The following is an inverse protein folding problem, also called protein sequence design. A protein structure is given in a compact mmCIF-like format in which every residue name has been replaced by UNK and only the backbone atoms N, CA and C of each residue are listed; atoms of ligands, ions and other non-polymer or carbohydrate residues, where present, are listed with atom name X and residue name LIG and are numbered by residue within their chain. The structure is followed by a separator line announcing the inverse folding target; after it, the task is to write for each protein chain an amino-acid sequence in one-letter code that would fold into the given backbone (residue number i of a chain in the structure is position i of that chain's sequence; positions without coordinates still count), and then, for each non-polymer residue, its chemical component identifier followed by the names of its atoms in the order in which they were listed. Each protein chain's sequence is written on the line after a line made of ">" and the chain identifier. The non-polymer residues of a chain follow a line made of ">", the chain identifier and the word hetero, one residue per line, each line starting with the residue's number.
data_IF_132301409298
#
_entry.id   IF_132301409298
#
_cell.length_a   1.000
_cell.length_b   1.000
_cell.length_c   1.000
_cell.angle_alpha   90.00
_cell.angle_beta   90.00
_cell.angle_gamma   90.00
#
_symmetry.space_group_name_H-M   'P 1'
#
loop_
_entity.id
_entity.type
_entity.pdbx_description
1 polymer ?
#
# COMPACT_ATOMS: atom_id res chain seq x y z
N UNK A 1 -2.65 -28.19 6.78
CA UNK A 1 -2.01 -26.60 6.22
C UNK A 1 -2.62 -26.52 8.10
N UNK A 2 -1.88 -26.29 8.75
CA UNK A 2 -1.85 -25.91 10.11
C UNK A 2 -1.92 -24.36 9.84
N UNK A 3 -2.99 -23.85 10.43
CA UNK A 3 -3.24 -22.40 10.76
C UNK A 3 -1.95 -21.61 11.82
N UNK A 4 -1.36 -20.85 11.23
CA UNK A 4 -0.27 -20.54 12.28
C UNK A 4 -1.07 -19.72 12.97
N UNK A 5 -0.89 -20.11 14.65
CA UNK A 5 -1.73 -19.72 15.31
C UNK A 5 -1.23 -17.83 15.74
N UNK A 6 -2.17 -16.98 14.78
CA UNK A 6 -1.44 -15.59 14.91
C UNK A 6 -1.17 -15.27 16.36
N UNK A 7 -1.54 -16.15 17.50
CA UNK A 7 -1.18 -15.00 19.08
C UNK A 7 0.02 -15.54 19.10
N UNK A 8 1.35 -16.02 17.96
CA UNK A 8 2.69 -16.58 18.38
C UNK A 8 4.07 -15.43 17.24
N UNK A 9 2.83 -14.41 16.40
CA UNK A 9 3.57 -13.41 15.73
C UNK A 9 4.33 -12.69 16.17
N UNK A 10 5.60 -12.87 16.13
CA UNK A 10 6.53 -11.81 16.45
C UNK A 10 6.93 -10.43 15.56
N UNK A 11 6.91 -10.87 14.40
CA UNK A 11 6.74 -9.47 13.47
C UNK A 11 5.74 -9.89 12.27
N UNK A 12 5.22 -8.53 11.97
CA UNK A 12 4.47 -8.57 10.76
C UNK A 12 3.87 -7.00 9.91
N UNK A 13 3.40 -6.84 9.15
CA UNK A 13 3.04 -5.86 8.09
C UNK A 13 1.67 -6.01 7.78
N UNK A 14 0.92 -5.37 8.28
CA UNK A 14 -0.44 -4.94 7.80
C UNK A 14 -0.42 -3.21 6.76
N UNK A 15 -1.20 -3.60 5.83
CA UNK A 15 -1.24 -2.88 4.76
C UNK A 15 -2.82 -2.56 4.52
N UNK A 16 -3.26 -1.26 5.07
CA UNK A 16 -4.55 -0.84 4.54
C UNK A 16 -4.67 -0.07 3.33
N UNK A 17 -6.00 -0.38 2.62
CA UNK A 17 -6.26 0.33 1.31
C UNK A 17 -6.70 1.56 1.75
N UNK A 18 -6.39 2.84 0.56
CA UNK A 18 -6.54 3.65 0.72
C UNK A 18 -8.32 4.45 0.44
N UNK A 19 -8.94 3.54 -0.09
CA UNK A 19 -10.49 3.40 -0.79
C UNK A 19 -11.38 3.72 0.33
N UNK A 20 -12.19 4.04 0.71
CA UNK A 20 -13.50 4.71 1.66
C UNK A 20 -13.98 2.72 2.32
N UNK A 21 -14.46 2.61 3.40
CA UNK A 21 -14.99 1.20 3.33
C UNK A 21 -14.33 0.72 4.13
N UNK A 22 -13.42 0.46 4.42
CA UNK A 22 -12.48 0.08 5.76
C UNK A 22 -12.51 0.49 6.73
N UNK A 23 -12.87 -0.40 7.95
CA UNK A 23 -13.18 -0.37 9.07
C UNK A 23 -11.45 -0.10 10.06
N UNK A 24 -11.32 1.07 10.40
CA UNK A 24 -10.29 1.81 11.19
C UNK A 24 -10.05 1.41 12.46
N UNK A 25 -11.52 1.57 12.76
CA UNK A 25 -11.45 1.31 14.54
C UNK A 25 -10.72 -0.49 15.05
N UNK A 26 -11.62 -1.58 14.22
CA UNK A 26 -10.75 -2.73 15.06
C UNK A 26 -9.46 -2.87 14.09
N UNK A 27 -8.89 -2.05 13.18
CA UNK A 27 -7.79 -2.25 12.96
C UNK A 27 -6.79 -1.77 13.80
N UNK A 28 -6.73 -0.15 14.42
CA UNK A 28 -6.32 0.46 14.90
C UNK A 28 -6.68 -0.37 16.94
N UNK A 29 -7.78 -1.14 16.90
CA UNK A 29 -7.96 -1.41 18.55
C UNK A 29 -7.32 -2.68 18.76
N UNK A 30 -7.09 -3.97 17.56
CA UNK A 30 -6.22 -5.04 17.43
C UNK A 30 -4.74 -4.71 17.13
N UNK A 31 -3.75 -3.77 16.36
CA UNK A 31 -3.08 -3.20 16.17
C UNK A 31 -2.41 -2.81 17.43
N UNK A 32 -3.10 -1.75 17.95
CA UNK A 32 -2.47 -1.54 19.45
C UNK A 32 -2.08 -2.56 20.49
N UNK A 33 -3.32 -3.09 20.83
CA UNK A 33 -3.03 -4.50 21.72
C UNK A 33 -1.53 -5.69 21.15
N UNK A 34 -1.73 -5.89 19.94
CA UNK A 34 -0.41 -6.29 19.39
C UNK A 34 0.53 -5.61 19.46
N UNK A 35 1.02 -4.25 19.46
CA UNK A 35 1.90 -3.74 19.49
C UNK A 35 2.43 -3.23 21.36
N UNK A 36 1.66 -3.28 22.05
CA UNK A 36 1.58 -3.14 23.48
C UNK A 36 1.98 -4.82 24.24
N UNK A 37 1.90 -5.41 23.42
CA UNK A 37 2.65 -6.84 24.06
C UNK A 37 3.70 -7.14 23.21
N UNK A 38 4.84 -6.00 22.65
CA UNK A 38 6.13 -6.33 22.41
C UNK A 38 6.01 -6.85 20.95
N UNK A 39 4.93 -7.18 20.58
CA UNK A 39 4.60 -7.43 18.85
C UNK A 39 5.31 -6.52 17.62
N UNK A 40 6.18 -6.45 16.91
CA UNK A 40 6.77 -5.62 16.17
C UNK A 40 5.91 -5.56 14.68
N UNK A 41 5.18 -4.64 14.37
CA UNK A 41 4.30 -4.49 13.61
C UNK A 41 4.78 -2.97 12.33
N UNK A 42 4.70 -3.35 11.41
CA UNK A 42 4.43 -1.90 10.59
C UNK A 42 3.35 -2.20 9.63
N UNK A 43 2.77 -0.90 9.73
CA UNK A 43 1.10 -0.40 9.19
C UNK A 43 1.84 0.57 7.64
N UNK A 44 1.39 -0.18 6.44
CA UNK A 44 1.43 0.58 5.55
C UNK A 44 0.18 1.01 4.88
N UNK A 45 -0.29 2.06 5.03
CA UNK A 45 -1.28 2.84 4.25
C UNK A 45 -1.65 2.69 2.76
N UNK A 46 -2.71 3.12 2.55
CA UNK A 46 -3.40 3.77 0.86
C UNK A 46 -3.39 5.67 0.86
N UNK A 47 -3.67 6.17 -0.22
CA UNK A 47 -3.84 7.78 0.22
C UNK A 47 -4.89 7.95 -0.98
N UNK A 48 -5.75 7.13 -1.88
CA UNK A 48 -6.33 7.12 -2.72
C UNK A 48 -7.80 7.77 -2.30
N UNK A 49 -8.63 7.97 -1.51
CA UNK A 49 -9.83 8.46 -1.37
C UNK A 49 -9.90 9.97 -0.87
N UNK A 50 -8.58 10.03 -0.10
CA UNK A 50 -7.90 10.97 0.33
C UNK A 50 -7.58 12.62 -0.50
N UNK A 51 -6.70 11.85 -1.54
CA UNK A 51 -6.46 12.48 -2.86
C UNK A 51 -7.92 12.41 -3.73
N UNK A 52 -8.65 11.76 -3.85
CA UNK A 52 -9.79 11.93 -4.30
C UNK A 52 -11.21 13.20 -3.82
N UNK A 53 -10.89 13.21 -2.34
CA UNK A 53 -11.52 13.94 -1.78
C UNK A 53 -10.95 15.42 -1.86
N UNK A 54 -9.60 15.43 -2.27
CA UNK A 54 -8.86 17.14 -2.14
C UNK A 54 -8.75 17.38 -3.63
N UNK A 55 -8.42 16.50 -4.76
CA UNK A 55 -9.10 16.89 -5.87
C UNK A 55 -10.18 17.17 -6.18
N UNK A 56 -11.18 16.98 -5.96
CA UNK A 56 -12.77 17.40 -5.84
C UNK A 56 -12.27 18.43 -5.43
N UNK A 57 -12.32 18.94 -3.79
CA UNK A 57 -12.37 20.05 -3.23
C UNK A 57 -11.29 21.33 -4.34
N UNK A 58 -10.28 21.08 -4.95
CA UNK A 58 -9.95 21.98 -5.21
C UNK A 58 -10.16 22.23 -7.01
N UNK A 59 -11.37 21.33 -7.38
CA UNK A 59 -12.27 21.19 -8.93
C UNK A 59 -10.96 20.55 -9.88
N UNK A 60 -9.74 19.75 -9.24
CA UNK A 60 -8.89 18.85 -10.32
C UNK A 60 -9.80 18.03 -10.96
N UNK A 61 -9.76 17.30 -12.16
CA UNK A 61 -9.88 16.38 -12.67
C UNK A 61 -8.87 15.23 -12.38
N UNK A 62 -9.16 14.27 -12.45
CA UNK A 62 -8.13 12.76 -12.13
C UNK A 62 -7.95 12.77 -13.46
N UNK A 63 -6.82 12.05 -14.11
CA UNK A 63 -6.53 11.45 -15.69
C UNK A 63 -6.75 10.34 -15.10
N UNK A 64 -6.73 9.88 -16.23
CA UNK A 64 -6.54 7.96 -15.94
C UNK A 64 -5.97 7.36 -17.27
N UNK A 65 -5.35 6.70 -17.47
CA UNK A 65 -5.02 6.08 -18.52
C UNK A 65 -4.95 4.62 -18.52
N UNK A 66 -4.89 4.01 -19.59
CA UNK A 66 -5.11 2.45 -19.64
C UNK A 66 -3.85 1.74 -20.47
N UNK A 67 -3.60 1.09 -19.87
CA UNK A 67 -2.08 0.23 -20.46
C UNK A 67 -2.75 -0.85 -21.73
N UNK A 68 -1.45 -1.27 -22.76
CA UNK A 68 -2.11 -2.00 -23.95
C UNK A 68 -2.88 -3.41 -23.04
N UNK A 69 -2.09 -3.48 -22.07
CA UNK A 69 -2.59 -5.20 -21.15
C UNK A 69 -3.72 -4.18 -20.99
N UNK A 70 -4.79 -3.25 -21.23
CA UNK A 70 -6.10 -3.41 -20.61
C UNK A 70 -6.22 -2.55 -18.75
N UNK A 71 -4.82 -2.45 -18.26
CA UNK A 71 -4.89 -2.11 -16.87
C UNK A 71 -5.35 -0.48 -17.17
N UNK A 72 -6.18 -0.46 -16.34
CA UNK A 72 -6.48 1.29 -16.09
C UNK A 72 -5.78 1.80 -14.65
N UNK A 73 -5.32 2.65 -14.44
CA UNK A 73 -4.37 3.40 -13.83
C UNK A 73 -4.78 4.70 -13.67
N UNK A 74 -4.55 5.41 -12.78
CA UNK A 74 -3.82 7.10 -12.26
C UNK A 74 -3.01 7.67 -13.18
N UNK A 75 -2.47 8.33 -14.10
CA UNK A 75 -1.84 9.22 -14.22
C UNK A 75 -1.48 10.06 -13.09
N UNK A 76 0.12 10.11 -12.68
CA UNK A 76 0.39 10.86 -11.64
C UNK A 76 1.48 11.94 -12.40
N UNK A 77 0.82 13.05 -12.46
CA UNK A 77 2.51 14.05 -12.82
C UNK A 77 2.99 14.61 -11.52
N UNK A 78 3.45 15.84 -11.47
CA UNK A 78 4.18 16.38 -10.56
C UNK A 78 2.92 17.17 -9.56
N UNK A 79 2.16 17.63 -10.42
CA UNK A 79 0.83 18.41 -9.52
C UNK A 79 0.05 17.22 -8.55
N UNK A 80 0.01 16.32 -9.38
CA UNK A 80 -1.08 15.32 -8.43
C UNK A 80 0.03 14.41 -7.83
N UNK A 81 1.08 14.49 -7.68
CA UNK A 81 2.45 13.86 -6.82
C UNK A 81 2.11 14.59 -5.36
N UNK A 82 1.96 16.50 -5.57
CA UNK A 82 2.06 16.93 -4.38
C UNK A 82 0.44 17.26 -3.92
N UNK A 83 -0.44 16.76 -4.30
CA UNK A 83 -1.60 16.07 -3.97
C UNK A 83 -1.47 15.07 -2.96
N UNK A 84 -1.18 14.58 -4.00
CA UNK A 84 -0.78 12.71 -3.68
C UNK A 84 0.07 12.86 -2.25
N UNK A 85 0.75 13.19 -1.74
CA UNK A 85 1.58 13.63 -0.27
C UNK A 85 0.82 13.94 0.48
N UNK A 86 -0.13 15.36 0.09
CA UNK A 86 -0.30 16.01 1.28
C UNK A 86 -1.87 14.79 2.06
N UNK A 87 -2.26 14.01 0.45
CA UNK A 87 -3.31 13.32 0.84
C UNK A 87 -2.91 11.63 2.18
N UNK A 88 -1.83 11.54 1.53
CA UNK A 88 -1.09 11.06 2.38
C UNK A 88 -0.50 11.33 3.96
N UNK A 89 -0.19 12.57 3.76
CA UNK A 89 0.16 12.98 5.20
C UNK A 89 -1.25 13.60 5.83
N UNK A 90 -2.58 13.57 5.91
CA UNK A 90 -3.71 13.92 6.08
C UNK A 90 -4.16 12.45 6.40
N UNK A 91 -4.31 11.49 6.31
CA UNK A 91 -4.22 9.98 6.91
C UNK A 91 -3.10 9.15 7.79
N UNK A 92 -1.99 9.76 7.22
CA UNK A 92 -0.83 9.22 8.39
C UNK A 92 -1.34 9.68 9.72
N UNK A 93 -1.65 11.19 10.18
CA UNK A 93 -2.21 12.14 10.66
C UNK A 93 -3.47 11.66 11.69
N UNK A 94 -4.04 10.98 10.78
CA UNK A 94 -5.31 10.69 11.61
C UNK A 94 -5.05 8.71 11.99
N UNK A 95 -4.25 8.52 11.27
CA UNK A 95 -3.57 7.11 12.00
C UNK A 95 -3.18 7.53 13.05
N UNK A 96 -1.79 8.11 13.28
CA UNK A 96 -1.13 8.49 14.46
C UNK A 96 -1.65 8.77 15.66
N UNK A 97 -2.88 9.78 15.27
CA UNK A 97 -3.76 10.33 16.29
C UNK A 97 -5.09 9.46 17.07
N UNK A 98 -5.04 8.54 15.85
CA UNK A 98 -6.21 7.35 16.43
C UNK A 98 -5.36 6.17 17.16
N UNK A 99 -4.21 5.99 16.91
CA UNK A 99 -3.11 4.89 17.82
C UNK A 99 -2.96 5.67 19.08
N UNK A 100 -2.72 7.04 18.89
CA UNK A 100 -2.30 7.88 20.44
C UNK A 100 -3.30 7.51 21.47
N UNK A 101 -4.42 7.90 20.90
CA UNK A 101 -5.25 7.50 21.54
C UNK A 101 -6.01 6.45 22.30
N UNK A 102 -5.05 5.56 21.83
CA UNK A 102 -5.06 3.89 22.41
C UNK A 102 -3.51 3.91 23.45
N UNK A 103 -2.62 4.83 23.54
CA UNK A 103 -1.17 4.94 24.43
C UNK A 103 -0.36 4.16 23.88
N UNK A 104 -0.15 4.17 21.93
CA UNK A 104 0.44 3.98 20.77
C UNK A 104 1.39 4.73 20.40
N UNK A 105 2.44 4.88 20.76
CA UNK A 105 3.55 5.85 19.41
C UNK A 105 3.17 5.15 18.29
N UNK A 106 2.89 6.15 17.56
CA UNK A 106 2.49 5.62 16.01
C UNK A 106 3.60 7.23 15.03
N UNK A 107 4.12 6.34 14.20
CA UNK A 107 5.29 7.59 13.53
C UNK A 107 5.50 7.32 12.11
N UNK A 108 4.82 8.10 11.87
CA UNK A 108 4.83 8.07 10.33
C UNK A 108 6.57 8.31 9.35
N UNK A 109 6.54 7.50 8.44
CA UNK A 109 7.91 7.67 8.40
C UNK A 109 7.80 8.22 6.50
N UNK A 110 8.49 9.07 6.19
CA UNK A 110 8.28 10.16 4.82
C UNK A 110 9.84 10.27 4.25
N UNK A 111 10.03 9.95 3.02
CA UNK A 111 10.68 10.31 1.91
C UNK A 111 10.97 11.81 1.95
N UNK A 112 11.42 12.44 1.77
CA UNK A 112 13.26 11.88 1.69
C UNK A 112 13.88 12.15 3.25
N UNK A 113 13.01 12.41 4.09
CA UNK A 113 13.93 12.19 5.69
C UNK A 113 13.90 10.91 6.00
N UNK A 114 13.18 9.93 5.73
CA UNK A 114 13.44 8.20 5.80
C UNK A 114 13.74 7.87 4.70
N UNK A 115 14.27 7.04 4.17
CA UNK A 115 14.73 6.40 3.32
C UNK A 115 14.46 4.60 3.70
N UNK A 116 12.88 4.71 3.92
CA UNK A 116 12.59 3.13 3.90
C UNK A 116 12.56 2.49 2.71
N UNK A 117 11.60 3.27 1.85
CA UNK A 117 11.87 2.37 0.40
C UNK A 117 12.62 3.57 -0.91
N UNK A 118 13.06 2.70 -1.65
CA UNK A 118 13.87 3.25 -2.88
C UNK A 118 13.19 2.81 -4.31
N UNK A 119 12.81 3.52 -5.17
CA UNK A 119 12.20 3.39 -6.43
C UNK A 119 12.49 3.92 -7.36
N UNK A 120 12.87 2.96 -8.80
CA UNK A 120 12.79 3.51 -10.00
C UNK A 120 12.18 4.54 -10.53
N UNK A 121 12.16 5.15 -11.72
CA UNK A 121 10.81 6.48 -11.99
C UNK A 121 9.80 5.43 -13.19
N UNK A 122 8.56 5.42 -13.29
CA UNK A 122 8.08 5.41 -14.72
C UNK A 122 8.18 6.47 -15.36
N UNK A 123 8.58 7.36 -15.56
CA UNK A 123 8.85 8.83 -16.11
C UNK A 123 7.76 8.28 -17.85
N UNK A 124 8.08 7.46 -18.24
CA UNK A 124 6.93 6.97 -19.43
C UNK A 124 6.37 5.72 -19.63
N UNK A 125 4.80 6.35 -19.98
CA UNK A 125 3.94 5.13 -20.05
C UNK A 125 3.38 4.69 -21.08
N UNK A 126 3.42 3.56 -21.38
CA UNK A 126 2.64 2.96 -22.78
C UNK A 126 1.07 2.99 -22.66
N UNK A 127 0.48 4.16 -23.39
CA UNK A 127 -0.62 3.82 -22.96
C UNK A 127 -1.93 3.23 -24.09
N UNK A 128 -2.90 3.24 -24.23
CA UNK A 128 -4.09 2.68 -25.26
C UNK A 128 -4.56 4.42 -25.26
N UNK A 129 -4.91 4.59 -26.38
CA UNK A 129 -5.85 5.62 -26.69
C UNK A 129 -6.42 5.95 -28.02
N UNK A 130 -7.56 6.02 -27.91
CA UNK A 130 -8.44 5.66 -29.39
C UNK A 130 -7.81 4.29 -30.14
N UNK A 131 -7.90 3.08 -29.70
CA UNK A 131 -7.36 1.56 -30.20
C UNK A 131 -5.31 2.51 -30.58
N UNK A 132 -5.37 3.09 -30.34
CA UNK A 132 -3.30 3.52 -30.64
C UNK A 132 -2.82 3.61 -29.83
N UNK A 133 -1.58 2.37 -29.42
CA UNK A 133 -0.27 2.28 -28.52
C UNK A 133 0.19 4.04 -28.68
N UNK A 134 0.15 5.07 -27.21
CA UNK A 134 0.69 5.92 -27.56
C UNK A 134 1.96 5.98 -26.04
N UNK A 135 3.16 7.05 -26.08
CA UNK A 135 4.31 7.22 -25.12
C UNK A 135 3.27 8.91 -24.40
N UNK A 136 3.47 8.44 -22.98
CA UNK A 136 3.20 9.82 -22.22
C UNK A 136 3.70 9.86 -21.43
N UNK A 137 4.51 11.32 -21.02
CA UNK A 137 6.01 11.32 -20.83
C UNK A 137 5.31 12.52 -19.43
N UNK A 138 6.36 12.31 -18.30
CA UNK A 138 6.13 13.54 -17.07
C UNK A 138 5.35 12.44 -15.96
N UNK A 139 5.46 11.14 -15.66
CA UNK A 139 4.93 10.21 -14.97
C UNK A 139 5.63 10.52 -13.43
N UNK A 140 4.83 10.47 -12.66
CA UNK A 140 5.70 10.58 -10.64
C UNK A 140 5.42 9.71 -10.35
N UNK A 141 5.46 8.07 -11.01
CA UNK A 141 5.12 6.58 -10.07
C UNK A 141 6.37 6.37 -10.85
N UNK A 142 6.94 5.46 -9.72
CA UNK A 142 7.67 4.16 -9.64
C UNK A 142 7.35 2.77 -9.45
N UNK A 143 8.37 2.08 -9.10
CA UNK A 143 8.53 0.67 -9.13
C UNK A 143 9.64 0.32 -7.89
N UNK A 144 9.25 -0.24 -6.53
CA UNK A 144 10.49 -0.63 -5.88
C UNK A 144 11.18 -1.29 -6.37
N UNK A 145 12.70 -0.58 -5.61
CA UNK A 145 14.03 -1.27 -6.16
C UNK A 145 14.33 -1.90 -5.02
N UNK A 146 14.43 -1.09 -4.06
CA UNK A 146 15.14 -1.72 -2.76
C UNK A 146 14.13 -1.00 -1.32
N UNK A 147 14.60 -1.95 -0.35
CA UNK A 147 13.65 -2.03 0.95
C UNK A 147 14.90 -1.34 1.97
N UNK A 148 15.12 -0.61 2.88
CA UNK A 148 16.00 -0.48 4.07
C UNK A 148 15.08 -0.58 5.07
N UNK A 149 15.45 -1.26 6.35
CA UNK A 149 14.98 -1.34 7.82
C UNK A 149 15.30 -0.82 8.25
N UNK A 150 16.35 0.44 8.64
CA UNK A 150 17.21 0.81 9.73
C UNK A 150 16.04 1.88 10.79
N UNK A 151 15.75 2.36 9.96
CA UNK A 151 14.66 3.30 10.77
C UNK A 151 13.50 2.77 11.08
N UNK A 152 13.07 1.27 10.62
CA UNK A 152 11.63 0.47 11.26
C UNK A 152 13.00 -0.44 12.44
N UNK A 153 13.40 -0.30 12.35
CA UNK A 153 13.97 -1.56 13.20
C UNK A 153 14.32 -0.75 14.17
N UNK A 154 14.96 0.87 14.48
CA UNK A 154 15.39 1.85 15.27
C UNK A 154 13.39 2.15 16.03
N UNK A 155 12.50 2.53 15.67
CA UNK A 155 11.37 2.40 16.34
C UNK A 155 10.47 1.71 16.55
N UNK A 156 10.93 0.05 16.15
CA UNK A 156 10.44 -1.53 16.74
C UNK A 156 11.23 -1.49 18.48
N UNK A 157 12.71 -0.51 18.17
CA UNK A 157 13.58 -0.45 19.64
C UNK A 157 12.82 0.56 20.46
N UNK A 158 12.50 1.21 20.18
CA UNK A 158 12.05 1.88 20.98
C UNK A 158 10.25 1.78 21.36
N UNK A 159 10.01 0.38 20.66
CA UNK A 159 8.34 0.26 21.14
C UNK A 159 7.03 1.17 20.26
N UNK A 160 7.60 1.67 19.10
CA UNK A 160 6.57 2.38 18.22
C UNK A 160 6.27 1.73 17.21
N UNK A 161 4.81 1.91 16.53
CA UNK A 161 4.67 1.82 15.47
C UNK A 161 4.99 2.47 14.19
N UNK A 162 5.57 1.86 13.23
CA UNK A 162 6.45 2.91 11.95
C UNK A 162 4.98 2.97 11.36
N UNK A 163 4.91 3.94 10.41
CA UNK A 163 3.32 4.16 9.50
C UNK A 163 4.30 4.64 8.39
N UNK A 164 4.00 3.57 7.31
CA UNK A 164 4.35 3.81 6.03
C UNK A 164 3.29 4.56 4.71
N UNK A 165 3.30 5.51 4.20
CA UNK A 165 2.81 5.70 3.06
C UNK A 165 3.03 5.13 1.62
N UNK A 166 2.78 5.03 0.58
CA UNK A 166 2.77 4.56 -0.70
C UNK A 166 3.73 5.48 -1.47
N UNK A 167 5.02 5.99 -0.88
CA UNK A 167 6.23 7.19 -0.93
C UNK A 167 7.62 6.39 -1.12
N UNK A 168 7.75 6.40 -2.07
CA UNK A 168 9.44 5.90 -2.19
C UNK A 168 10.53 7.08 -2.60
N UNK A 169 11.63 7.02 -2.32
CA UNK A 169 12.57 7.96 -2.85
C UNK A 169 13.29 8.01 -4.14
N UNK A 170 13.01 8.62 -4.96
CA UNK A 170 13.53 8.27 -6.68
C UNK A 170 15.24 8.02 -6.78
N UNK A 171 15.53 6.49 -7.11
CA UNK A 171 17.30 6.29 -7.27
C UNK A 171 18.04 7.07 -7.92
N UNK A 172 17.35 7.92 -8.46
CA UNK A 172 18.27 8.73 -9.46
C UNK A 172 18.33 10.29 -8.50
N UNK A 173 17.67 10.41 -7.31
CA UNK A 173 17.86 11.19 -6.58
C UNK A 173 16.81 12.77 -6.82
N UNK A 174 15.65 11.97 -7.68
CA UNK A 174 14.63 13.44 -8.10
C UNK A 174 14.16 13.73 -7.13
N UNK A 175 13.89 13.09 -5.85
CA UNK A 175 12.54 13.22 -4.78
C UNK A 175 12.19 12.43 -4.48
N UNK A 176 10.35 12.45 -4.69
CA UNK A 176 9.64 11.58 -4.07
C UNK A 176 9.07 10.79 -4.88
N UNK A 177 8.66 9.65 -5.26
CA UNK A 177 7.67 9.00 -6.43
C UNK A 177 6.91 8.45 -5.64
N UNK A 178 5.17 8.30 -6.44
CA UNK A 178 4.03 7.65 -5.82
C UNK A 178 4.75 5.87 -6.03
N UNK A 179 3.86 5.36 -5.42
CA UNK A 179 4.26 3.91 -5.83
C UNK A 179 3.26 2.64 -5.06
N UNK A 180 3.11 1.51 -5.53
CA UNK A 180 2.15 0.72 -5.32
C UNK A 180 1.96 0.92 -3.56
N UNK A 181 0.80 0.90 -3.02
CA UNK A 181 1.11 0.49 -2.21
C UNK A 181 0.67 -0.90 -1.48
N UNK A 182 0.18 -2.29 -2.29
CA UNK A 182 0.20 -3.63 -2.29
C UNK A 182 1.81 -4.20 -2.40
N UNK A 183 2.34 -3.24 -3.19
CA UNK A 183 4.02 -3.84 -3.33
C UNK A 183 4.79 -2.88 -2.42
N UNK A 184 4.41 -1.92 -1.49
CA UNK A 184 5.30 -1.51 -0.45
C UNK A 184 5.22 -2.52 0.16
N UNK A 185 3.96 -2.89 0.71
CA UNK A 185 3.92 -3.89 1.97
C UNK A 185 4.64 -5.53 1.58
N UNK A 186 4.38 -5.56 0.35
CA UNK A 186 5.05 -6.95 0.00
C UNK A 186 6.72 -6.77 0.19
N UNK A 187 7.27 -5.19 -0.74
CA UNK A 187 8.67 -5.33 -0.27
C UNK A 187 9.15 -5.19 1.41
N UNK A 188 8.47 -4.18 2.46
CA UNK A 188 8.68 -4.66 3.47
C UNK A 188 8.57 -5.65 4.13
N UNK A 189 7.84 -6.46 3.83
CA UNK A 189 7.61 -7.73 4.67
C UNK A 189 8.45 -8.46 4.17
N UNK A 190 9.18 -8.56 2.90
CA UNK A 190 9.98 -9.62 1.85
C UNK A 190 11.34 -8.74 3.48
N UNK A 191 11.74 -7.93 2.83
CA UNK A 191 12.65 -7.20 3.40
C UNK A 191 12.98 -7.39 5.41
N UNK A 192 11.93 -6.97 5.63
CA UNK A 192 11.81 -7.07 7.23
C UNK A 192 11.78 -8.69 8.05
N UNK A 193 11.74 -9.75 7.03
CA UNK A 193 11.55 -10.96 7.14
C UNK A 193 10.19 -11.45 8.15
N UNK A 194 9.12 -10.44 7.52
CA UNK A 194 7.90 -10.91 8.52
C UNK A 194 6.96 -11.74 8.76
N UNK A 195 6.84 -12.55 9.37
CA UNK A 195 6.47 -14.30 9.54
C UNK A 195 4.86 -13.82 8.47
N UNK A 196 4.24 -12.79 8.88
CA UNK A 196 2.75 -12.45 8.15
C UNK A 196 2.50 -11.13 7.39
N UNK A 197 1.93 -11.10 6.31
CA UNK A 197 1.70 -9.80 5.38
C UNK A 197 0.55 -9.91 5.28
N UNK A 198 -0.66 -9.02 6.04
CA UNK A 198 -2.03 -8.86 6.12
C UNK A 198 -2.49 -7.75 5.04
N UNK A 199 -3.05 -7.96 4.37
CA UNK A 199 -3.80 -6.69 3.08
C UNK A 199 -4.72 -6.87 2.93
N UNK A 200 -5.67 -5.55 3.82
CA UNK A 200 -7.43 -5.00 4.50
C UNK A 200 -7.65 -4.43 2.89
N UNK A 201 -8.93 -5.12 2.78
CA UNK A 201 -9.42 -4.50 1.37
C UNK A 201 -10.80 -4.40 1.48
N UNK A 202 -11.55 -3.35 0.77
CA UNK A 202 -12.86 -3.22 1.47
C UNK A 202 -13.62 -4.64 0.43
N UNK A 203 -13.02 -5.27 -0.28
CA UNK A 203 -13.54 -6.53 -0.48
C UNK A 203 -13.58 -8.39 -0.18
N UNK A 204 -14.33 -8.96 0.44
CA UNK A 204 -14.32 -9.82 1.02
C UNK A 204 -12.86 -10.70 0.57
N UNK A 205 -12.06 -10.69 -0.64
CA UNK A 205 -10.85 -11.70 -0.47
C UNK A 205 -11.10 -12.06 -2.13
N UNK A 206 -10.13 -12.58 -2.65
CA UNK A 206 -10.18 -13.27 -4.01
C UNK A 206 -11.73 -14.28 -4.03
N UNK A 207 -12.51 -14.18 -5.02
CA UNK A 207 -13.70 -15.17 -5.57
C UNK A 207 -13.25 -15.55 -6.57
N UNK A 208 -13.58 -16.98 -6.77
CA UNK A 208 -13.57 -17.45 -8.17
C UNK A 208 -15.02 -16.42 -9.21
N UNK A 209 -15.87 -16.47 -8.70
CA UNK A 209 -17.04 -15.28 -9.89
C UNK A 209 -16.91 -14.34 -8.75
N UNK A 210 -15.98 -13.24 -9.29
CA UNK A 210 -16.46 -11.11 -8.82
C UNK A 210 -17.69 -11.09 -8.62
N UNK A 211 -19.04 -11.44 -8.47
CA UNK A 211 -19.98 -11.47 -8.43
C UNK A 211 -20.73 -12.25 -7.39
N UNK A 212 -20.54 -13.39 -7.33
CA UNK A 212 -20.80 -14.08 -6.04
C UNK A 212 -19.67 -14.20 -5.01
N UNK A 213 -19.95 -13.67 -4.38
CA UNK A 213 -19.29 -13.90 -2.51
C UNK A 213 -18.92 -14.96 -1.98
N UNK A 214 -20.05 -16.32 -2.69
CA UNK A 214 -19.99 -17.51 -2.01
C UNK A 214 -18.95 -18.23 -2.66
N UNK A 215 -18.11 -17.76 -3.64
CA UNK A 215 -17.48 -18.29 -4.20
C UNK A 215 -15.47 -17.53 -3.42
N UNK A 216 -15.95 -17.26 -2.35
CA UNK A 216 -14.93 -17.07 -1.78
C UNK A 216 -13.94 -17.80 -1.38
N UNK A 217 -12.41 -17.72 -1.95
CA UNK A 217 -11.65 -18.77 -1.53
C UNK A 217 -10.78 -18.49 -0.30
N UNK A 218 -11.11 -19.13 0.96
CA UNK A 218 -10.69 -18.84 2.03
C UNK A 218 -9.07 -19.10 2.32
N UNK A 219 -8.72 -20.40 1.68
CA UNK A 219 -7.64 -20.73 1.63
C UNK A 219 -6.46 -21.53 0.78
N UNK A 220 -5.24 -21.05 0.42
CA UNK A 220 -4.51 -21.69 -0.83
C UNK A 220 -3.26 -21.60 -0.56
N UNK A 221 -2.01 -22.41 -1.39
CA UNK A 221 -1.06 -22.29 -1.19
C UNK A 221 -0.27 -21.74 -2.29
N UNK A 222 0.85 -21.78 -1.98
CA UNK A 222 1.72 -21.32 -3.82
C UNK A 222 1.71 -22.52 -4.83
N UNK A 223 1.78 -23.27 -4.56
CA UNK A 223 0.83 -24.76 -5.86
C UNK A 223 -0.22 -24.06 -6.19
N UNK A 224 -0.98 -23.64 -5.97
CA UNK A 224 -2.45 -23.52 -6.74
C UNK A 224 -2.46 -21.84 -7.60
N UNK A 225 -1.02 -21.02 -7.32
CA UNK A 225 -0.63 -20.00 -7.94
C UNK A 225 -1.34 -19.74 -9.22
N UNK A 226 -1.38 -20.34 -10.21
CA UNK A 226 -1.65 -20.34 -11.85
C UNK A 226 -3.10 -20.72 -11.47
N UNK A 227 -4.06 -21.21 -11.18
CA UNK A 227 -5.22 -20.90 -10.56
C UNK A 227 -5.90 -19.45 -10.43
N UNK A 228 -5.17 -19.31 -8.67
CA UNK A 228 -5.86 -18.16 -8.03
C UNK A 228 -5.30 -16.81 -9.15
N UNK A 229 -4.28 -17.08 -9.84
CA UNK A 229 -3.98 -15.87 -11.07
C UNK A 229 -4.86 -15.54 -11.77
N UNK A 230 -5.44 -17.08 -12.34
CA UNK A 230 -6.80 -17.05 -13.64
C UNK A 230 -8.16 -16.51 -12.62
N UNK A 231 -8.27 -16.47 -11.64
CA UNK A 231 -9.40 -15.76 -11.09
C UNK A 231 -9.42 -14.40 -10.75
N UNK A 232 -7.99 -14.11 -10.70
CA UNK A 232 -7.45 -12.27 -10.27
C UNK A 232 -7.86 -11.81 -11.57
N UNK A 233 -8.63 -10.58 -11.28
CA UNK A 233 -8.67 -9.21 -12.64
C UNK A 233 -8.57 -8.08 -11.73
N UNK A 234 -7.86 -6.82 -12.06
CA UNK A 234 -7.97 -5.65 -12.34
C UNK A 234 -6.49 -5.90 -10.68
N UNK A 235 -7.64 -4.72 -9.85
CA UNK A 235 -6.73 -4.73 -8.78
C UNK A 235 -6.46 -5.75 -7.89
N UNK A 236 -7.09 -7.02 -7.98
CA UNK A 236 -7.08 -7.91 -7.38
C UNK A 236 -5.19 -9.08 -7.89
N UNK A 237 -5.67 -8.60 -9.37
CA UNK A 237 -4.33 -9.20 -9.82
C UNK A 237 -2.85 -8.38 -9.40
N UNK A 238 -3.17 -7.28 -8.42
CA UNK A 238 -1.69 -6.44 -8.11
C UNK A 238 -1.45 -7.38 -6.74
N UNK A 239 -2.51 -7.48 -6.14
CA UNK A 239 -2.69 -7.96 -4.43
C UNK A 239 -2.24 -9.11 -4.45
N UNK A 240 -1.95 -10.50 -5.63
CA UNK A 240 -1.52 -11.49 -5.84
C UNK A 240 -0.02 -11.63 -6.16
N UNK A 241 0.19 -10.87 -7.13
CA UNK A 241 1.73 -10.10 -7.44
C UNK A 241 2.43 -9.89 -6.52
#
# INVERSE_FOLDING_TARGET
>A
VKYQNLSSIKRGVVKIGGASGNNLEYLVKELSERVKRGEEWLLVHGGSSYMDNLSRALNMTPKYVVSPSGFRSRFINSTDLELFRAACSVFSIQLVSSFGQRGVNAVPLYPPDNISAVAKRKDVLRVTENGKVRLIRGNCSGFITSFRNDSIFALWDLGALPVLPPLAYDEKGYGVLNVDGDRMAAAAAASLKAEVLIILSNIPGLLQDPNDTSTLIKMSTLEDWTELEGYSRGNMKRKLQ
#
